data_IF_888301829078
#
_entry.id   IF_888301829078
#
_cell.length_a   1.000
_cell.length_b   1.000
_cell.length_c   1.000
_cell.angle_alpha   90.00
_cell.angle_beta   90.00
_cell.angle_gamma   90.00
#
_symmetry.space_group_name_H-M   'P 1'
#
loop_
_entity.id
_entity.type
_entity.pdbx_description
1 polymer ?
#
# COMPACT_ATOMS: atom_id res chain seq x y z
N UNK A 1 -1.01 11.32 -2.26
CA UNK A 1 -1.24 10.92 -3.74
C UNK A 1 -1.44 9.29 -3.35
N UNK A 2 -1.87 8.60 -2.57
CA UNK A 2 -2.07 7.14 -2.47
C UNK A 2 -3.53 6.58 -2.73
N UNK A 3 -4.29 7.40 -2.67
CA UNK A 3 -5.92 6.61 -2.98
C UNK A 3 -6.02 6.77 -4.45
N UNK A 4 -5.31 7.29 -5.53
CA UNK A 4 -5.63 7.22 -6.87
C UNK A 4 -5.78 5.93 -7.25
N UNK A 5 -5.77 4.94 -6.89
CA UNK A 5 -6.18 3.72 -7.01
C UNK A 5 -7.52 3.36 -7.07
N UNK A 6 -8.06 3.87 -6.03
CA UNK A 6 -9.86 4.10 -5.58
C UNK A 6 -10.45 4.55 -7.65
N UNK A 7 -9.65 5.34 -8.06
CA UNK A 7 -10.30 6.33 -9.42
C UNK A 7 -10.47 5.18 -10.82
N UNK A 8 -9.57 4.16 -10.50
CA UNK A 8 -9.34 3.36 -11.45
C UNK A 8 -9.73 1.64 -11.35
N UNK A 9 -10.31 1.88 -9.85
CA UNK A 9 -10.63 0.24 -9.16
C UNK A 9 -11.56 -0.36 -9.90
N UNK A 10 -12.59 0.25 -10.76
CA UNK A 10 -13.45 -0.46 -11.54
C UNK A 10 -13.13 -1.25 -12.80
N UNK A 11 -11.75 -0.54 -13.18
CA UNK A 11 -10.80 -1.08 -14.38
C UNK A 11 -10.28 -2.27 -13.86
N UNK A 12 -9.41 -1.79 -12.83
CA UNK A 12 -8.71 -3.24 -11.82
C UNK A 12 -9.25 -4.16 -11.94
N UNK A 13 -10.48 -4.35 -11.46
CA UNK A 13 -11.42 -5.53 -10.70
C UNK A 13 -11.53 -6.43 -11.80
N UNK A 14 -11.71 -5.78 -13.40
CA UNK A 14 -12.48 -6.10 -14.47
C UNK A 14 -10.20 -7.12 -15.13
N UNK A 15 -9.77 -6.37 -14.80
CA UNK A 15 -8.19 -7.03 -15.53
C UNK A 15 -7.64 -7.66 -14.74
N UNK A 16 -7.86 -7.36 -13.60
CA UNK A 16 -6.78 -8.34 -12.09
C UNK A 16 -7.88 -9.55 -11.80
N UNK A 17 -6.62 -10.58 -12.25
CA UNK A 17 -7.47 -12.04 -10.82
C UNK A 17 -7.80 -11.32 -9.23
N UNK A 18 -7.96 -12.25 -8.52
CA UNK A 18 -8.41 -11.45 -7.36
C UNK A 18 -7.24 -11.58 -5.97
N UNK A 19 -6.46 -12.39 -6.56
CA UNK A 19 -5.02 -12.57 -6.21
C UNK A 19 -4.41 -11.30 -6.25
N UNK A 20 -4.16 -10.43 -7.38
CA UNK A 20 -3.64 -8.84 -7.47
C UNK A 20 -4.54 -7.94 -6.82
N UNK A 21 -5.41 -8.29 -6.78
CA UNK A 21 -6.54 -7.32 -5.92
C UNK A 21 -6.16 -7.53 -4.29
N UNK A 22 -6.01 -8.53 -3.86
CA UNK A 22 -5.64 -8.56 -2.61
C UNK A 22 -4.02 -8.51 -2.23
N UNK A 23 -3.26 -8.42 -3.05
CA UNK A 23 -1.94 -7.83 -3.19
C UNK A 23 -2.17 -6.19 -2.85
N UNK A 24 -2.89 -5.01 -3.91
CA UNK A 24 -3.18 -4.20 -3.29
C UNK A 24 -4.16 -3.85 -2.79
N UNK A 25 -4.92 -4.29 -2.04
CA UNK A 25 -5.35 -3.96 -0.45
C UNK A 25 -4.17 -4.26 0.64
N UNK A 26 -3.95 -5.01 0.54
CA UNK A 26 -2.69 -5.13 1.72
C UNK A 26 -1.59 -4.01 1.44
N UNK A 27 -1.44 -3.48 0.31
CA UNK A 27 -0.17 -2.57 0.30
C UNK A 27 -1.47 -1.09 0.83
N UNK A 28 -2.76 -0.49 0.11
CA UNK A 28 -3.38 0.04 0.71
C UNK A 28 -3.59 0.02 2.30
N UNK A 29 -3.50 -0.75 3.11
CA UNK A 29 -3.57 -1.39 4.30
C UNK A 29 -2.23 -0.84 5.21
N UNK A 30 -0.94 -1.42 4.43
CA UNK A 30 0.28 -0.96 5.21
C UNK A 30 0.17 0.68 4.98
N UNK A 31 -0.36 0.75 3.63
CA UNK A 31 -0.31 2.37 4.30
C UNK A 31 -0.77 3.43 4.99
N UNK A 32 -2.23 2.76 5.36
CA UNK A 32 -2.98 3.24 6.46
C UNK A 32 -2.94 2.72 7.94
N UNK A 33 -1.76 1.93 7.89
CA UNK A 33 -1.51 1.60 9.60
C UNK A 33 0.08 2.17 9.31
N UNK A 34 0.52 2.69 8.69
CA UNK A 34 2.28 3.45 8.18
C UNK A 34 1.45 5.15 8.90
N UNK A 35 0.55 5.77 8.42
CA UNK A 35 -0.24 7.20 8.77
C UNK A 35 0.35 6.87 10.45
N UNK A 36 -0.34 5.84 11.09
CA UNK A 36 -0.79 6.03 12.21
C UNK A 36 1.29 6.72 13.33
N UNK A 37 1.96 5.73 12.38
CA UNK A 37 2.92 6.06 13.08
C UNK A 37 3.69 7.30 12.27
N UNK A 38 3.55 8.09 11.75
CA UNK A 38 3.49 9.14 11.10
C UNK A 38 3.20 9.89 11.77
N UNK A 39 1.48 10.24 12.11
CA UNK A 39 1.31 11.12 13.00
C UNK A 39 1.60 10.97 14.43
N UNK A 40 2.24 9.79 15.31
CA UNK A 40 2.98 9.92 16.14
C UNK A 40 4.49 10.34 16.20
N UNK A 41 4.98 10.31 15.37
CA UNK A 41 6.34 10.91 14.72
C UNK A 41 6.79 11.82 16.15
N UNK A 42 6.18 12.47 16.39
CA UNK A 42 6.84 13.95 17.73
C UNK A 42 6.92 12.77 19.05
N UNK A 43 6.05 11.98 19.08
CA UNK A 43 5.70 10.88 20.17
C UNK A 43 6.20 10.08 20.36
N UNK A 44 6.68 9.42 19.51
CA UNK A 44 7.42 7.74 19.31
C UNK A 44 9.02 8.23 18.73
N UNK A 45 9.86 8.26 19.41
CA UNK A 45 11.79 8.05 19.38
C UNK A 45 11.59 7.42 18.07
N UNK A 46 12.16 7.91 16.86
CA UNK A 46 12.11 7.14 15.39
C UNK A 46 10.75 6.44 14.48
N UNK A 47 9.68 7.11 14.83
CA UNK A 47 8.49 6.80 14.38
C UNK A 47 8.21 7.25 12.78
N UNK A 48 9.07 8.22 12.66
CA UNK A 48 9.48 8.13 11.25
C UNK A 48 10.34 6.99 10.40
N UNK A 49 11.09 6.53 11.13
CA UNK A 49 11.71 5.29 10.58
C UNK A 49 10.73 4.04 10.31
N UNK A 50 9.82 3.99 11.50
CA UNK A 50 9.02 2.99 11.24
C UNK A 50 8.00 3.00 10.26
N UNK A 51 7.55 4.56 9.63
CA UNK A 51 6.83 4.77 9.22
C UNK A 51 7.44 4.73 7.54
N UNK A 52 8.41 4.54 7.20
CA UNK A 52 8.97 4.04 5.97
C UNK A 52 9.23 2.59 5.93
N UNK A 53 9.65 1.54 6.85
CA UNK A 53 8.87 0.26 7.02
C UNK A 53 7.76 0.02 6.20
N UNK A 54 6.79 0.72 6.90
CA UNK A 54 5.19 0.77 6.11
C UNK A 54 4.96 0.49 4.83
N UNK A 55 5.86 2.12 4.59
CA UNK A 55 6.07 2.51 3.61
C UNK A 55 6.41 1.71 2.41
N UNK A 56 7.81 0.66 2.90
CA UNK A 56 8.22 0.76 1.77
C UNK A 56 7.50 -1.25 1.32
N UNK A 57 7.32 -1.34 2.70
CA UNK A 57 6.33 -2.62 2.15
C UNK A 57 5.01 -2.75 1.69
N UNK A 58 4.72 -1.44 1.97
CA UNK A 58 3.34 -1.15 0.48
C UNK A 58 3.54 -1.01 -0.61
N UNK A 59 4.81 -0.39 -0.71
CA UNK A 59 5.41 -0.59 -1.86
C UNK A 59 5.79 -1.79 -2.89
N UNK A 60 6.69 -2.65 -1.64
CA UNK A 60 6.53 -4.22 -2.12
C UNK A 60 5.13 -4.81 -2.48
N UNK A 61 4.45 -4.82 -1.91
CA UNK A 61 3.54 -5.74 -2.62
C UNK A 61 2.51 -5.27 -3.30
N UNK A 62 2.71 -3.71 -3.54
CA UNK A 62 2.06 -3.26 -5.18
C UNK A 62 2.88 -3.55 -6.33
N UNK A 63 4.27 -3.74 -6.05
CA UNK A 63 5.45 -4.10 -7.03
C UNK A 63 4.87 -5.57 -7.37
N UNK A 64 4.72 -6.49 -6.46
CA UNK A 64 4.10 -8.17 -6.89
C UNK A 64 3.16 -7.77 -7.11
N UNK A 65 1.72 -6.92 -7.05
CA UNK A 65 0.63 -7.12 -7.87
C UNK A 65 0.96 -6.80 -8.77
N UNK A 66 1.99 -5.77 -9.26
CA UNK A 66 1.99 -5.23 -10.87
C UNK A 66 2.56 -6.43 -11.97
N UNK A 67 3.80 -6.75 -11.09
CA UNK A 67 5.13 -7.68 -11.48
C UNK A 67 4.25 -9.53 -11.87
N UNK A 68 3.41 -9.68 -10.96
CA UNK A 68 3.06 -10.85 -11.10
C UNK A 68 1.17 -10.93 -11.32
N UNK A 69 0.66 -10.29 -11.74
CA UNK A 69 -0.83 -10.12 -12.05
C UNK A 69 -0.87 -9.39 -13.46
N UNK A 70 0.19 -8.21 -13.77
CA UNK A 70 -0.33 -7.37 -15.14
C UNK A 70 0.67 -7.61 -15.91
N UNK A 71 2.22 -7.58 -15.57
CA UNK A 71 3.27 -8.13 -16.88
C UNK A 71 3.39 -9.55 -16.88
#
# INVERSE_FOLDING_TARGET
>A
MGWMVLAVMKSLTASLPPAGLAWLAAGGMLYSVGIYWFVNDEKIRHGHGIWHLFVLGGSITQFVSVYGYVI
#
